data_IF_850476222210
#
_entry.id   IF_850476222210
#
_cell.length_a   1.000
_cell.length_b   1.000
_cell.length_c   1.000
_cell.angle_alpha   90.00
_cell.angle_beta   90.00
_cell.angle_gamma   90.00
#
_symmetry.space_group_name_H-M   'P 1'
#
loop_
_entity.id
_entity.type
_entity.pdbx_description
1 polymer ?
#
# COMPACT_ATOMS: atom_id res chain seq x y z
N UNK A 1 -7.95 39.03 -37.91
CA UNK A 1 -7.51 38.74 -36.63
C UNK A 1 -8.52 38.35 -35.48
N UNK A 2 -8.36 37.18 -35.19
CA UNK A 2 -8.97 36.97 -33.81
C UNK A 2 -8.43 35.89 -32.92
N UNK A 3 -7.10 36.16 -32.37
CA UNK A 3 -6.65 35.16 -30.95
C UNK A 3 -7.53 34.97 -30.48
N UNK A 4 -8.05 33.75 -30.19
CA UNK A 4 -8.26 32.77 -28.95
C UNK A 4 -7.75 31.74 -28.61
N UNK A 5 -6.14 31.90 -27.99
CA UNK A 5 -5.40 31.35 -27.12
C UNK A 5 -5.90 31.09 -25.27
N UNK A 6 -6.64 29.72 -25.68
CA UNK A 6 -7.04 28.65 -24.97
C UNK A 6 -5.87 28.44 -23.96
N UNK A 7 -5.41 28.99 -22.86
CA UNK A 7 -4.24 28.34 -21.98
C UNK A 7 -4.89 27.77 -21.36
N UNK A 8 -5.14 26.66 -20.42
CA UNK A 8 -5.83 26.29 -19.46
C UNK A 8 -4.67 25.01 -18.98
N UNK A 9 -3.23 25.90 -17.80
CA UNK A 9 -3.12 25.66 -16.56
C UNK A 9 -4.02 25.05 -15.88
N UNK A 10 -4.36 23.86 -15.61
CA UNK A 10 -4.83 23.69 -14.59
C UNK A 10 -4.78 22.34 -14.10
N UNK A 11 -3.66 21.90 -14.00
CA UNK A 11 -2.89 21.02 -13.13
C UNK A 11 -4.31 21.01 -11.81
N UNK A 12 -5.25 20.50 -12.14
CA UNK A 12 -6.05 19.79 -10.82
C UNK A 12 -5.54 18.15 -10.32
N UNK A 13 -4.58 18.45 -9.51
CA UNK A 13 -4.04 17.34 -8.60
C UNK A 13 -5.67 16.51 -8.54
N UNK A 14 -6.11 15.60 -9.11
CA UNK A 14 -7.60 15.05 -8.83
C UNK A 14 -7.65 14.37 -7.29
N UNK A 15 -8.26 14.84 -6.70
CA UNK A 15 -8.31 14.14 -5.02
C UNK A 15 -8.59 12.60 -5.00
N UNK A 16 -8.58 12.07 -6.54
CA UNK A 16 -8.65 10.56 -6.41
C UNK A 16 -7.34 9.86 -5.57
N UNK A 17 -6.13 10.21 -5.49
CA UNK A 17 -5.28 8.86 -4.85
C UNK A 17 -5.81 8.75 -3.41
N UNK A 18 -6.11 9.81 -3.28
CA UNK A 18 -5.93 10.06 -1.57
C UNK A 18 -7.66 8.85 -1.33
N UNK A 19 -8.54 9.57 -1.68
CA UNK A 19 -9.54 8.81 -1.27
C UNK A 19 -9.23 7.03 -1.42
N UNK A 20 -8.87 7.08 -2.84
CA UNK A 20 -8.51 5.34 -2.71
C UNK A 20 -7.77 4.82 -2.08
N UNK A 21 -6.12 4.92 -1.55
CA UNK A 21 -5.58 4.70 -0.26
C UNK A 21 -6.46 5.20 0.84
N UNK A 22 -7.36 5.59 1.24
CA UNK A 22 -8.08 5.71 2.82
C UNK A 22 -9.36 4.71 2.60
N UNK A 23 -9.93 3.94 1.22
CA UNK A 23 -10.45 2.64 1.08
C UNK A 23 -9.83 1.68 1.68
N UNK A 24 -8.71 1.75 1.04
CA UNK A 24 -7.45 0.67 1.67
C UNK A 24 -7.40 0.80 3.38
N UNK A 25 -6.70 1.89 3.57
CA UNK A 25 -6.36 1.58 5.25
C UNK A 25 -7.93 1.57 5.74
N UNK A 26 -9.19 1.62 5.28
CA UNK A 26 -10.64 1.08 6.01
C UNK A 26 -10.45 0.05 6.37
N UNK A 27 -9.79 -0.85 5.02
CA UNK A 27 -9.59 -2.64 5.52
C UNK A 27 -9.11 -3.05 6.48
N UNK A 28 -8.02 -2.61 7.17
CA UNK A 28 -7.44 -2.87 7.85
C UNK A 28 -6.91 -2.32 9.09
N UNK A 29 -6.97 -3.32 10.59
CA UNK A 29 -6.83 -2.30 11.87
C UNK A 29 -5.88 -1.75 11.98
N UNK A 30 -5.50 -0.38 12.58
CA UNK A 30 -4.18 0.09 12.92
C UNK A 30 -3.21 -1.64 13.76
N UNK A 31 -4.03 -2.27 14.28
CA UNK A 31 -3.01 -3.27 14.70
C UNK A 31 -2.19 -3.99 13.78
N UNK A 32 -3.12 -4.45 12.60
CA UNK A 32 -3.12 -5.85 12.03
C UNK A 32 -2.03 -4.62 10.39
N UNK A 33 -2.33 -3.32 10.47
CA UNK A 33 -1.64 -2.87 9.91
C UNK A 33 0.16 -2.88 10.43
N UNK A 34 0.30 -2.27 11.56
CA UNK A 34 1.77 -2.21 12.23
C UNK A 34 2.06 -3.77 12.15
N UNK A 35 1.19 -4.77 12.26
CA UNK A 35 2.16 -6.04 12.25
C UNK A 35 2.60 -6.63 10.67
N UNK A 36 1.94 -6.18 9.96
CA UNK A 36 2.09 -6.45 8.41
C UNK A 36 3.37 -5.86 7.91
N UNK A 37 3.30 -4.53 8.61
CA UNK A 37 4.93 -3.48 8.38
C UNK A 37 5.79 -4.17 9.42
N UNK A 38 5.76 -4.40 10.22
CA UNK A 38 6.92 -5.33 11.18
C UNK A 38 7.59 -6.55 10.29
N UNK A 39 6.71 -6.94 10.33
CA UNK A 39 6.89 -8.23 9.06
C UNK A 39 7.34 -8.18 8.17
N UNK A 40 7.20 -7.01 7.37
CA UNK A 40 7.94 -6.56 5.74
C UNK A 40 9.49 -5.84 6.43
N UNK A 41 9.55 -5.72 7.40
CA UNK A 41 10.65 -5.45 8.06
C UNK A 41 11.73 -6.51 8.49
N UNK A 42 10.91 -7.51 9.35
CA UNK A 42 11.49 -8.85 10.16
C UNK A 42 11.81 -10.00 9.49
N UNK A 43 12.68 -11.06 8.29
CA UNK A 43 12.59 -12.11 8.44
C UNK A 43 11.91 -12.89 9.58
N UNK A 44 10.56 -12.72 9.52
CA UNK A 44 9.66 -13.81 10.74
C UNK A 44 8.79 -14.33 9.75
N UNK A 45 8.40 -15.95 10.96
CA UNK A 45 6.95 -16.56 10.51
C UNK A 45 5.95 -15.59 11.03
N UNK A 46 4.88 -15.46 10.25
CA UNK A 46 3.60 -15.17 10.85
C UNK A 46 2.82 -15.80 11.70
N UNK A 47 3.53 -15.89 13.09
CA UNK A 47 2.79 -16.17 14.29
C UNK A 47 0.93 -15.89 14.55
N UNK A 48 0.61 -14.54 14.06
CA UNK A 48 -0.47 -14.09 14.43
C UNK A 48 -1.72 -14.35 13.57
N UNK A 49 -2.16 -15.34 13.96
CA UNK A 49 -3.62 -15.55 12.97
C UNK A 49 -4.61 -14.33 12.89
N UNK A 50 -4.75 -13.91 13.60
CA UNK A 50 -5.77 -12.56 13.16
C UNK A 50 -5.32 -11.59 12.40
N UNK A 51 -4.31 -11.37 12.03
CA UNK A 51 -4.26 -10.31 10.75
C UNK A 51 -4.01 -10.68 9.60
N UNK A 52 -3.61 -12.44 9.33
CA UNK A 52 -3.46 -12.89 8.01
C UNK A 52 -4.75 -12.52 7.31
N UNK A 53 -5.94 -12.91 8.06
CA UNK A 53 -7.42 -12.53 7.52
C UNK A 53 -7.55 -11.11 6.84
N UNK A 54 -6.91 -10.02 7.31
CA UNK A 54 -7.48 -8.33 7.43
C UNK A 54 -6.43 -7.90 6.71
N UNK A 55 -5.16 -8.99 6.21
CA UNK A 55 -4.25 -8.54 4.76
C UNK A 55 -4.81 -9.00 3.46
N UNK A 56 -5.61 -10.32 3.80
CA UNK A 56 -6.00 -11.15 3.16
C UNK A 56 -6.93 -10.31 2.12
N UNK A 57 -8.23 -9.93 2.92
CA UNK A 57 -9.52 -8.90 2.71
C UNK A 57 -9.09 -7.48 1.99
N UNK A 58 -8.21 -7.31 2.36
CA UNK A 58 -7.39 -5.74 2.22
C UNK A 58 -7.33 -5.85 0.31
N UNK A 59 -6.79 -6.90 0.12
CA UNK A 59 -6.22 -7.58 -1.11
C UNK A 59 -5.08 -7.02 -1.37
N UNK A 60 -4.24 -7.68 -2.38
CA UNK A 60 -2.94 -7.30 -2.86
C UNK A 60 -3.21 -5.88 -3.53
N UNK A 61 -3.91 -5.06 -3.79
CA UNK A 61 -3.57 -3.91 -4.73
C UNK A 61 -3.29 -2.53 -3.42
N UNK A 62 -4.25 -2.79 -2.38
CA UNK A 62 -4.48 -2.14 -1.56
C UNK A 62 -3.24 -2.33 -0.76
N UNK A 63 -2.82 -3.11 -0.35
CA UNK A 63 -1.51 -3.73 0.45
C UNK A 63 -0.30 -2.74 -0.05
N UNK A 64 -0.16 -3.04 -1.65
CA UNK A 64 1.12 -2.46 -2.24
C UNK A 64 1.21 -1.10 -2.17
N UNK A 65 -0.41 -0.63 -2.22
CA UNK A 65 -0.59 1.13 -2.24
C UNK A 65 -0.14 1.91 -0.74
N UNK A 66 -0.92 1.00 0.26
CA UNK A 66 -0.45 1.40 1.96
C UNK A 66 0.95 1.33 1.85
N UNK A 67 1.48 -0.13 1.75
CA UNK A 67 3.34 -0.08 1.91
C UNK A 67 4.09 1.29 1.16
N UNK A 68 3.38 1.11 -0.47
CA UNK A 68 4.37 2.43 -1.07
C UNK A 68 4.20 3.93 0.04
N UNK A 69 2.90 3.95 0.60
CA UNK A 69 1.81 5.45 1.03
C UNK A 69 3.30 5.26 2.47
N UNK A 70 3.26 4.44 2.91
CA UNK A 70 4.16 4.29 4.47
C UNK A 70 5.41 4.62 4.54
N UNK A 71 6.23 3.60 3.43
CA UNK A 71 7.55 3.50 2.69
C UNK A 71 8.08 5.13 2.30
N UNK A 72 6.86 5.85 1.57
CA UNK A 72 7.14 7.14 0.83
C UNK A 72 7.14 8.05 2.73
N UNK A 73 6.42 8.36 3.10
CA UNK A 73 6.16 8.73 4.48
C UNK A 73 7.26 8.69 5.39
N UNK A 74 7.66 7.22 5.41
CA UNK A 74 8.43 7.05 6.73
C UNK A 74 9.87 6.70 6.36
N UNK A 75 10.34 6.20 5.24
CA UNK A 75 11.69 6.22 5.13
C UNK A 75 11.98 6.66 3.90
N UNK A 76 11.51 8.10 3.77
CA UNK A 76 11.67 8.87 2.12
C UNK A 76 13.17 8.84 1.38
N UNK A 77 14.25 8.51 2.73
CA UNK A 77 15.56 8.24 2.14
C UNK A 77 15.92 7.02 1.13
N UNK A 78 15.18 5.69 1.52
CA UNK A 78 15.75 4.78 0.92
C UNK A 78 15.60 4.79 -0.49
N UNK A 79 16.47 3.74 -1.12
CA UNK A 79 16.55 3.79 -2.22
C UNK A 79 15.37 3.64 -3.44
N UNK A 80 15.39 4.24 -4.30
CA UNK A 80 14.19 3.42 -4.90
C UNK A 80 14.16 1.92 -5.14
N UNK A 81 15.13 1.05 -6.04
CA UNK A 81 15.23 -0.50 -5.16
C UNK A 81 14.58 -1.26 -3.89
N UNK A 82 15.37 -0.24 -2.84
CA UNK A 82 14.69 -0.99 -1.62
C UNK A 82 13.19 -0.41 -1.43
N UNK A 83 13.08 0.53 -2.01
CA UNK A 83 11.87 0.58 -1.75
C UNK A 83 10.77 -0.51 -2.32
N UNK A 84 11.25 -0.35 -3.58
CA UNK A 84 10.36 -1.33 -4.58
C UNK A 84 10.37 -2.61 -3.73
N UNK A 85 11.36 -3.17 -3.06
CA UNK A 85 11.99 -4.76 -2.81
C UNK A 85 10.73 -4.63 -1.15
N UNK A 86 10.36 -3.78 -0.49
CA UNK A 86 9.48 -3.65 0.19
C UNK A 86 8.09 -4.12 -0.27
N UNK A 87 7.56 -3.31 -1.55
CA UNK A 87 6.48 -3.78 -2.04
C UNK A 87 6.38 -5.09 -2.61
N UNK A 88 7.57 -5.21 -3.14
CA UNK A 88 7.26 -6.86 -3.91
C UNK A 88 7.24 -7.89 -2.53
N UNK A 89 7.98 -7.49 -1.37
CA UNK A 89 8.15 -8.13 -0.09
C UNK A 89 6.39 -8.29 0.36
N UNK A 90 5.81 -7.41 0.46
CA UNK A 90 4.42 -7.44 1.14
C UNK A 90 2.95 -7.95 -0.17
N UNK A 91 3.95 -8.06 -1.54
CA UNK A 91 2.83 -8.94 -2.44
C UNK A 91 3.05 -10.58 -2.03
N UNK A 92 4.41 -10.61 -1.23
CA UNK A 92 4.85 -12.20 -1.46
C UNK A 92 3.93 -12.23 0.00
N UNK A 93 4.12 -11.41 1.20
CA UNK A 93 3.44 -11.80 2.23
C UNK A 93 1.80 -11.60 1.97
N UNK A 94 1.26 -11.23 1.30
CA UNK A 94 -0.43 -11.37 0.95
C UNK A 94 -0.47 -12.73 0.02
N UNK A 95 0.14 -13.83 -0.51
CA UNK A 95 0.31 -14.60 -0.87
C UNK A 95 0.24 -16.27 -0.10
N UNK A 96 1.30 -15.46 0.77
CA UNK A 96 0.98 -16.40 2.24
C UNK A 96 0.20 -16.61 3.20
N UNK A 97 -0.61 -15.35 2.70
CA UNK A 97 -2.24 -15.60 3.56
C UNK A 97 -3.31 -15.69 2.62
N UNK A 98 -2.83 -16.05 1.39
CA UNK A 98 -4.17 -16.44 0.70
C UNK A 98 -4.77 -17.75 1.02
N UNK A 99 -5.56 -17.82 2.00
CA UNK A 99 -6.59 -19.32 2.24
C UNK A 99 -5.85 -20.64 1.67
N UNK A 100 -5.71 -21.24 2.06
CA UNK A 100 -5.52 -22.57 0.30
C UNK A 100 -6.85 -22.96 0.91
N UNK A 101 -8.26 -22.84 0.14
CA UNK A 101 -9.09 -23.73 -0.22
C UNK A 101 -9.47 -25.41 -0.10
N UNK A 102 -8.94 -26.00 1.29
CA UNK A 102 -9.04 -27.63 1.07
C UNK A 102 -10.50 -27.54 1.57
#
# INVERSE_FOLDING_TARGET
MANLTFASTGLAQSPEPDRYLDQCLAKISSRCAMYAMAEMYRHGSPKQNRCCLEIYHMGQICLNLVTRHMIEALVPKLEAAQKQDLVDKATQIWYLYVPLER
#
